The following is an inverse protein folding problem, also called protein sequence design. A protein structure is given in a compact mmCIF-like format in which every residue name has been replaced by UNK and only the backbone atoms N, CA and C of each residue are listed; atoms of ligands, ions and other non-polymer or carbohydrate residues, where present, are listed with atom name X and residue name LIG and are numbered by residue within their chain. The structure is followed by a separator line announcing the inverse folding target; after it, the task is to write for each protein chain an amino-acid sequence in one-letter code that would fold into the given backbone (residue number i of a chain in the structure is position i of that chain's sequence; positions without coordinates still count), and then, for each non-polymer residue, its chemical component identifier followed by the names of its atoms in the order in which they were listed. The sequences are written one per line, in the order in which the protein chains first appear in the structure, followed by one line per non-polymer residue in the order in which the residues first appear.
data_IF_748601720007
#
_entry.id   IF_748601720007
#
_cell.length_a   1.000
_cell.length_b   1.000
_cell.length_c   1.000
_cell.angle_alpha   90.00
_cell.angle_beta   90.00
_cell.angle_gamma   90.00
#
_symmetry.space_group_name_H-M   'P 1'
#
loop_
_entity.id
_entity.type
_entity.pdbx_description
1 polymer ?
#
# COMPACT_ATOMS: atom_id res chain seq x y z
N UNK A 1 -3.18 14.48 -10.51
CA UNK A 1 -4.21 13.51 -10.14
C UNK A 1 -4.18 13.88 -8.68
N UNK A 2 -2.73 14.30 -8.15
CA UNK A 2 -2.19 14.81 -6.64
C UNK A 2 -3.06 15.65 -6.12
N UNK A 3 -3.03 16.77 -6.72
CA UNK A 3 -3.61 18.20 -6.49
C UNK A 3 -4.67 17.94 -5.92
N UNK A 4 -5.67 16.80 -7.17
CA UNK A 4 -6.95 16.72 -6.80
C UNK A 4 -7.47 15.84 -5.68
N UNK A 5 -6.45 15.21 -5.34
CA UNK A 5 -6.00 14.31 -4.05
C UNK A 5 -6.27 15.11 -2.76
N UNK A 6 -5.12 15.82 -2.79
CA UNK A 6 -5.08 16.65 -1.92
C UNK A 6 -6.23 17.48 -1.00
N UNK A 7 -7.25 18.17 -2.31
CA UNK A 7 -8.38 18.87 -1.84
C UNK A 7 -9.70 17.93 -1.93
N UNK A 8 -9.64 16.79 -2.11
CA UNK A 8 -10.57 15.86 -1.52
C UNK A 8 -10.71 15.99 -0.13
N UNK A 9 -12.25 16.38 0.09
CA UNK A 9 -13.00 16.24 1.22
C UNK A 9 -12.92 15.22 2.36
N UNK A 10 -12.68 14.00 1.69
CA UNK A 10 -12.69 12.28 2.43
C UNK A 10 -11.92 12.61 3.33
N UNK A 11 -11.16 13.09 3.19
CA UNK A 11 -9.57 12.34 3.81
C UNK A 11 -8.93 14.18 4.26
N UNK A 12 -8.11 14.12 5.51
CA UNK A 12 -6.99 15.01 5.81
C UNK A 12 -5.53 15.05 6.20
N UNK A 13 -5.12 16.28 5.69
CA UNK A 13 -3.86 15.62 6.13
C UNK A 13 -2.66 15.54 5.22
N UNK A 14 -3.22 15.45 3.48
CA UNK A 14 -2.18 14.25 2.77
C UNK A 14 -0.64 14.90 2.58
N UNK A 15 0.09 14.12 3.20
CA UNK A 15 1.59 14.15 3.26
C UNK A 15 2.05 13.53 2.23
N UNK A 16 3.26 13.92 1.22
CA UNK A 16 4.18 13.32 0.53
C UNK A 16 5.28 12.85 1.51
N UNK A 17 5.23 11.26 0.80
CA UNK A 17 6.43 10.53 1.19
C UNK A 17 7.61 10.84 0.65
N UNK A 18 6.84 10.55 -0.84
CA UNK A 18 8.28 10.09 -2.02
C UNK A 18 7.54 10.69 -3.44
N UNK A 19 8.63 11.04 -4.01
CA UNK A 19 8.57 10.96 -5.41
C UNK A 19 9.54 11.15 -6.40
N UNK A 20 9.50 9.85 -7.24
CA UNK A 20 10.49 9.43 -8.05
C UNK A 20 10.06 9.50 -9.21
N UNK A 21 11.30 9.00 -10.39
CA UNK A 21 11.20 8.53 -11.84
C UNK A 21 11.16 7.02 -11.71
N UNK A 22 10.12 6.92 -12.73
CA UNK A 22 10.22 5.21 -13.11
C UNK A 22 10.75 4.84 -14.27
N UNK A 23 11.34 3.70 -14.38
CA UNK A 23 11.85 3.53 -16.13
C UNK A 23 10.66 2.29 -16.50
N UNK A 24 10.31 1.56 -15.24
CA UNK A 24 9.29 0.10 -15.59
C UNK A 24 7.82 0.68 -14.67
N UNK A 25 6.64 0.07 -14.86
CA UNK A 25 5.69 0.13 -13.64
C UNK A 25 6.17 -1.19 -12.35
N UNK A 26 5.84 -0.61 -11.48
CA UNK A 26 6.30 -1.59 -10.20
C UNK A 26 4.60 -2.22 -10.04
N UNK A 27 3.30 -1.83 -10.58
CA UNK A 27 2.03 -2.52 -10.64
C UNK A 27 1.67 -2.31 -11.97
N UNK A 28 2.05 -2.82 -12.97
CA UNK A 28 1.23 -2.77 -14.40
C UNK A 28 -0.02 -3.06 -14.75
N UNK A 29 -0.40 -4.11 -13.92
CA UNK A 29 -2.01 -4.51 -13.93
C UNK A 29 -2.57 -4.02 -12.99
N UNK A 30 -2.67 -2.95 -12.12
CA UNK A 30 -3.09 -2.68 -11.41
C UNK A 30 -3.78 -1.12 -11.55
N UNK A 31 -5.24 -1.49 -11.90
CA UNK A 31 -5.98 -0.06 -12.29
C UNK A 31 -5.69 0.94 -10.46
N UNK A 32 -6.28 0.20 -9.67
CA UNK A 32 -6.10 0.82 -8.49
C UNK A 32 -6.41 -0.18 -7.14
N UNK A 33 -5.26 -1.11 -6.95
CA UNK A 33 -5.99 -1.94 -5.69
C UNK A 33 -6.34 -1.60 -4.32
N UNK A 34 -7.40 -2.24 -4.20
CA UNK A 34 -8.51 -2.01 -2.99
C UNK A 34 -8.29 -3.46 -2.65
N UNK A 35 -8.16 -3.19 -0.92
CA UNK A 35 -9.04 -4.00 -0.15
C UNK A 35 -9.57 -3.62 1.15
N UNK A 36 -10.67 -4.36 0.99
CA UNK A 36 -11.97 -3.88 2.20
C UNK A 36 -11.44 -4.31 3.41
N UNK A 37 -10.95 -3.07 4.15
CA UNK A 37 -10.64 -4.01 6.29
C UNK A 37 -11.82 -3.09 6.92
N UNK A 38 -12.96 -3.39 6.36
CA UNK A 38 -14.21 -2.89 7.36
C UNK A 38 -14.53 -4.67 8.23
N UNK A 39 -15.33 -4.04 9.16
CA UNK A 39 -15.12 -5.16 9.92
C UNK A 39 -16.69 -5.74 9.67
N UNK A 40 -17.54 -5.40 8.95
CA UNK A 40 -18.68 -5.86 8.26
C UNK A 40 -18.55 -6.97 6.93
N UNK A 41 -17.43 -6.83 6.67
CA UNK A 41 -17.04 -7.43 5.02
C UNK A 41 -15.85 -8.53 4.92
N UNK A 42 -14.89 -8.31 6.41
CA UNK A 42 -13.89 -8.95 6.29
C UNK A 42 -13.12 -9.81 7.37
N UNK A 43 -13.48 -11.38 7.25
CA UNK A 43 -13.27 -12.16 8.09
C UNK A 43 -12.06 -12.09 8.81
N UNK A 44 -11.61 -11.98 9.98
CA UNK A 44 -10.79 -11.45 10.59
C UNK A 44 -9.54 -12.86 9.69
N UNK A 45 -9.62 -13.96 9.67
CA UNK A 45 -8.88 -15.37 8.85
C UNK A 45 -8.51 -15.21 7.44
N UNK A 46 -9.23 -14.20 6.96
CA UNK A 46 -9.00 -13.76 5.65
C UNK A 46 -7.98 -12.60 5.31
N UNK A 47 -8.56 -11.77 6.73
CA UNK A 47 -7.43 -10.03 6.74
C UNK A 47 -6.21 -10.89 7.00
N UNK A 48 -5.53 -11.90 7.85
CA UNK A 48 -4.61 -12.95 8.04
C UNK A 48 -3.87 -12.95 6.60
N UNK A 49 -4.66 -13.87 6.05
CA UNK A 49 -4.38 -14.35 5.00
C UNK A 49 -4.05 -13.46 4.06
N UNK A 50 -4.19 -12.30 3.85
CA UNK A 50 -4.20 -11.09 3.18
C UNK A 50 -2.87 -10.49 3.37
N UNK A 51 -2.35 -10.00 4.52
CA UNK A 51 -1.20 -9.78 5.82
C UNK A 51 -0.30 -10.38 5.22
N UNK A 52 -0.67 -12.19 5.25
CA UNK A 52 0.80 -12.81 5.00
C UNK A 52 1.23 -12.97 3.21
N UNK A 53 0.10 -13.32 2.65
CA UNK A 53 0.04 -12.70 0.94
C UNK A 53 1.30 -11.42 0.62
N UNK A 54 0.72 -10.33 0.93
CA UNK A 54 1.01 -8.90 1.14
C UNK A 54 2.48 -9.45 1.83
N UNK A 55 3.24 -9.32 2.44
CA UNK A 55 4.30 -9.18 3.17
C UNK A 55 5.22 -10.79 2.06
N UNK A 56 4.67 -11.75 1.76
CA UNK A 56 5.43 -12.41 1.03
C UNK A 56 6.19 -11.84 -0.74
N UNK A 57 4.74 -11.42 -1.13
CA UNK A 57 4.74 -10.60 -2.26
C UNK A 57 5.95 -9.25 -2.48
N UNK A 58 5.60 -8.72 -0.61
CA UNK A 58 7.17 -7.53 -0.80
C UNK A 58 8.54 -8.51 -0.80
N UNK A 59 8.35 -9.79 -0.21
CA UNK A 59 9.99 -10.39 -0.07
C UNK A 59 10.43 -10.80 -2.00
N UNK A 60 9.09 -11.36 -2.43
CA UNK A 60 9.54 -11.48 -3.97
C UNK A 60 9.78 -10.46 -4.60
N UNK A 61 9.19 -9.16 -4.38
CA UNK A 61 9.23 -8.01 -5.26
C UNK A 61 10.43 -7.45 -5.41
N UNK A 62 11.46 -7.55 -6.11
CA UNK A 62 12.64 -6.26 -6.08
C UNK A 62 12.06 -4.81 -6.51
N UNK A 63 12.80 -4.16 -5.59
CA UNK A 63 11.96 -2.56 -6.12
C UNK A 63 13.12 -2.01 -6.55
N UNK A 64 12.57 -1.29 -7.80
CA UNK A 64 13.22 -0.57 -8.69
C UNK A 64 13.93 0.80 -8.53
N UNK A 65 13.25 1.30 -8.02
CA UNK A 65 13.11 2.92 -7.34
C UNK A 65 12.76 2.93 -5.98
N UNK A 66 13.75 4.24 -5.41
CA UNK A 66 13.76 4.21 -3.64
C UNK A 66 12.43 4.66 -3.17
N UNK A 67 11.55 4.93 -4.20
CA UNK A 67 9.88 4.82 -3.61
C UNK A 67 9.42 3.35 -3.69
N UNK A 68 9.46 2.75 -4.38
CA UNK A 68 8.96 1.54 -4.19
C UNK A 68 9.72 0.56 -3.14
N UNK A 69 10.54 0.89 -2.90
CA UNK A 69 11.57 0.39 -1.44
C UNK A 69 10.77 1.06 0.15
N UNK A 70 10.92 2.64 -0.16
CA UNK A 70 9.94 3.17 0.67
C UNK A 70 8.76 2.75 0.79
N UNK A 71 7.92 2.57 -0.15
CA UNK A 71 6.48 2.00 0.09
C UNK A 71 6.59 0.48 0.73
N UNK A 72 7.39 -0.59 0.34
CA UNK A 72 7.67 -1.86 1.26
C UNK A 72 7.58 -1.99 2.72
N UNK A 73 8.74 -1.28 2.52
CA UNK A 73 9.37 -0.67 3.98
C UNK A 73 7.98 -0.55 4.81
N UNK A 74 7.33 0.34 4.33
CA UNK A 74 6.30 1.34 5.18
C UNK A 74 5.33 0.19 5.23
N UNK A 75 4.79 -0.64 4.08
CA UNK A 75 3.65 -1.48 4.06
C UNK A 75 4.02 -2.55 5.32
N UNK A 76 5.10 -3.38 5.18
CA UNK A 76 5.41 -4.15 6.11
C UNK A 76 6.08 -3.80 7.67
N UNK A 77 6.19 -2.40 8.06
CA UNK A 77 6.15 -1.82 9.23
C UNK A 77 4.66 -1.84 9.69
N UNK A 78 3.84 -1.04 8.54
CA UNK A 78 1.86 -1.09 9.21
C UNK A 78 1.20 -2.33 9.41
N UNK A 79 1.91 -3.01 9.10
CA UNK A 79 1.44 -4.82 9.49
C UNK A 79 1.22 -5.12 10.49
N UNK A 80 3.32 -5.01 10.70
CA UNK A 80 3.70 -5.27 12.13
C UNK A 80 3.08 -4.26 13.12
N UNK A 81 3.01 -3.26 12.80
CA UNK A 81 2.32 -2.51 14.29
C UNK A 81 0.78 -2.65 14.40
N UNK A 82 -0.05 -3.11 13.37
CA UNK A 82 -1.24 -3.15 13.43
C UNK A 82 -1.69 -3.55 15.11
N UNK A 83 -2.63 -2.87 15.77
CA UNK A 83 -2.82 -4.00 16.75
C UNK A 83 -4.11 -5.44 16.48
N UNK A 84 -3.45 -6.32 17.24
CA UNK A 84 -4.20 -7.76 16.97
C UNK A 84 -5.95 -7.40 17.75
#
# INVERSE_FOLDING_TARGET
LYDRIKKDPRHKEVTLFSEDKIIKRTFPNWGMAYYPMDEEHTNQYELEQFKRNLILLSDLVEPTNLTAKQFWKKIKTMIAESPT
#
